data_IF_098045840905
#
_entry.id   IF_098045840905
#
_cell.length_a   1.000
_cell.length_b   1.000
_cell.length_c   1.000
_cell.angle_alpha   90.00
_cell.angle_beta   90.00
_cell.angle_gamma   90.00
#
_symmetry.space_group_name_H-M   'P 1'
#
loop_
_entity.id
_entity.type
_entity.pdbx_description
1 polymer ?
#
# COMPACT_ATOMS: atom_id res chain seq x y z
N UNK A 1 4.56 -13.42 13.31
CA UNK A 1 3.41 -12.30 12.71
C UNK A 1 2.16 -11.85 13.20
N UNK A 2 1.97 -11.15 13.34
CA UNK A 2 0.70 -10.85 14.11
C UNK A 2 -0.43 -10.06 12.75
N UNK A 3 -1.46 -10.37 12.34
CA UNK A 3 -2.00 -9.71 11.45
C UNK A 3 -3.41 -8.78 12.50
N UNK A 4 -3.33 -7.46 11.95
CA UNK A 4 -3.95 -6.62 12.53
C UNK A 4 -4.80 -5.89 11.31
N UNK A 5 -6.09 -5.38 11.93
CA UNK A 5 -6.87 -4.55 11.08
C UNK A 5 -6.32 -3.33 11.08
N UNK A 6 -6.46 -2.31 9.96
CA UNK A 6 -5.92 -1.20 9.35
C UNK A 6 -7.81 -0.33 9.01
N UNK A 7 -8.29 0.52 10.55
CA UNK A 7 -9.18 1.51 9.75
C UNK A 7 -8.50 2.85 9.17
N UNK A 8 -9.43 3.29 7.99
CA UNK A 8 -8.70 4.52 7.44
C UNK A 8 -10.03 5.22 6.63
N UNK A 9 -9.18 6.02 6.22
CA UNK A 9 -9.35 7.06 5.15
C UNK A 9 -9.08 7.38 3.89
N UNK A 10 -9.60 7.67 2.63
CA UNK A 10 -8.81 8.11 1.90
C UNK A 10 -9.63 9.06 1.31
N UNK A 11 -8.95 10.39 1.23
CA UNK A 11 -9.15 11.48 0.64
C UNK A 11 -9.38 11.82 -0.85
N UNK A 12 -9.51 12.45 -1.23
CA UNK A 12 -9.06 12.42 -2.69
C UNK A 12 -9.43 13.40 -3.59
N UNK A 13 -8.68 14.28 -4.28
CA UNK A 13 -9.45 15.48 -4.87
C UNK A 13 -8.23 15.65 -6.29
N UNK A 14 -9.43 15.63 -7.01
CA UNK A 14 -9.34 16.42 -8.70
C UNK A 14 -8.79 17.86 -8.56
N UNK A 15 -7.65 18.71 -8.81
CA UNK A 15 -7.25 19.86 -8.60
C UNK A 15 -7.50 20.89 -9.86
N UNK A 16 -7.01 19.75 -11.39
CA UNK A 16 -6.72 20.56 -12.28
C UNK A 16 -7.99 19.95 -13.22
N UNK A 17 -8.85 20.63 -14.66
CA UNK A 17 -9.99 20.39 -15.40
C UNK A 17 -11.32 20.27 -14.37
N UNK A 18 -12.05 19.34 -14.58
CA UNK A 18 -13.08 19.47 -13.48
C UNK A 18 -12.80 19.21 -12.24
N UNK A 19 -12.88 19.68 -11.53
CA UNK A 19 -12.82 20.05 -9.78
C UNK A 19 -13.79 18.46 -9.62
N UNK A 20 -13.26 18.12 -8.65
CA UNK A 20 -13.86 16.96 -8.04
C UNK A 20 -13.09 16.51 -6.97
N UNK A 21 -14.00 16.07 -5.46
CA UNK A 21 -13.45 15.55 -4.17
C UNK A 21 -14.62 14.49 -3.66
N UNK A 22 -13.63 13.69 -3.25
CA UNK A 22 -14.48 12.66 -2.18
C UNK A 22 -13.80 11.92 -1.23
N UNK A 23 -14.28 11.72 -0.08
CA UNK A 23 -14.08 10.76 0.99
C UNK A 23 -14.17 9.12 1.15
N UNK A 24 -13.89 8.56 1.39
CA UNK A 24 -14.71 7.48 1.74
C UNK A 24 -13.61 6.75 2.53
N UNK A 25 -14.36 6.03 3.64
CA UNK A 25 -13.89 4.85 4.82
C UNK A 25 -13.39 3.80 4.37
N UNK A 26 -12.27 2.96 4.68
CA UNK A 26 -12.10 2.11 4.28
C UNK A 26 -11.23 0.93 5.19
N UNK A 27 -11.29 -0.60 5.03
CA UNK A 27 -10.35 -1.45 5.94
C UNK A 27 -9.14 -1.88 4.99
N UNK A 28 -8.18 -2.32 5.94
CA UNK A 28 -7.38 -3.14 5.03
C UNK A 28 -6.58 -4.15 6.13
N UNK A 29 -5.69 -5.55 5.74
CA UNK A 29 -4.87 -6.15 6.86
C UNK A 29 -3.73 -5.08 6.73
N UNK A 30 -2.83 -4.83 8.19
CA UNK A 30 -2.11 -5.14 8.13
C UNK A 30 -1.01 -6.29 8.76
N UNK A 31 0.13 -6.41 7.90
CA UNK A 31 0.69 -7.61 8.18
C UNK A 31 2.19 -7.01 9.03
N UNK A 32 2.53 -7.72 10.09
CA UNK A 32 3.65 -7.37 10.53
C UNK A 32 5.08 -8.18 10.41
N UNK A 33 6.13 -7.60 9.81
CA UNK A 33 7.15 -8.78 9.57
C UNK A 33 6.73 -9.18 8.45
N UNK A 34 6.07 -9.45 7.24
CA UNK A 34 6.00 -10.76 6.09
C UNK A 34 6.92 -11.51 5.91
N UNK A 35 8.39 -10.80 6.03
CA UNK A 35 9.51 -11.67 5.33
C UNK A 35 9.94 -12.96 6.21
N UNK A 36 9.70 -12.69 7.49
CA UNK A 36 9.89 -13.58 8.49
C UNK A 36 8.94 -14.60 8.47
N UNK A 37 7.91 -14.86 8.03
CA UNK A 37 7.06 -15.40 7.56
C UNK A 37 6.97 -16.84 7.05
N UNK A 38 7.20 -18.13 7.87
CA UNK A 38 7.40 -19.25 7.19
C UNK A 38 6.00 -20.05 6.17
N UNK A 39 6.39 -19.66 5.36
CA UNK A 39 5.53 -20.26 4.28
C UNK A 39 4.53 -21.20 4.52
N UNK A 40 5.27 -22.53 5.12
CA UNK A 40 4.12 -23.50 5.81
C UNK A 40 3.66 -23.62 6.02
N UNK A 41 2.95 -22.65 7.71
CA UNK A 41 2.11 -22.84 8.32
C UNK A 41 0.97 -21.54 8.32
N UNK A 42 0.85 -20.91 7.70
CA UNK A 42 0.11 -20.13 7.14
C UNK A 42 -0.62 -19.94 5.96
N UNK A 43 0.06 -20.21 5.13
CA UNK A 43 -0.72 -19.94 3.89
C UNK A 43 -1.72 -21.15 3.51
N UNK A 44 -2.76 -21.29 4.52
CA UNK A 44 -4.06 -21.76 4.18
C UNK A 44 -5.16 -20.43 3.66
N UNK A 45 -5.28 -20.26 2.47
CA UNK A 45 -5.61 -19.24 1.64
C UNK A 45 -6.69 -19.00 2.23
N UNK A 46 -7.36 -18.77 3.18
CA UNK A 46 -8.53 -18.35 3.90
C UNK A 46 -7.70 -17.85 5.81
N UNK A 47 -8.27 -16.99 6.05
CA UNK A 47 -8.17 -15.81 7.69
C UNK A 47 -8.95 -16.00 7.88
N UNK A 48 -9.99 -16.17 6.97
CA UNK A 48 -11.42 -16.91 7.97
C UNK A 48 -12.01 -17.55 6.84
N UNK A 49 -13.67 -17.85 7.14
CA UNK A 49 -14.34 -18.68 6.03
C UNK A 49 -14.54 -17.57 5.47
N UNK A 50 -14.52 -16.03 5.43
CA UNK A 50 -15.36 -15.26 4.83
C UNK A 50 -13.75 -14.03 4.03
N UNK A 51 -12.84 -14.47 4.33
CA UNK A 51 -11.48 -13.32 3.78
C UNK A 51 -10.35 -14.58 3.31
N UNK A 52 -10.02 -14.20 2.30
CA UNK A 52 -8.57 -14.55 1.81
C UNK A 52 -7.66 -13.49 1.42
N UNK A 53 -6.61 -13.96 1.29
CA UNK A 53 -5.40 -13.31 0.92
C UNK A 53 -4.27 -14.56 0.21
N UNK A 54 -3.72 -13.43 -0.84
CA UNK A 54 -3.04 -14.31 -2.04
C UNK A 54 -1.93 -13.37 -1.72
N UNK A 55 -0.99 -14.61 -1.57
CA UNK A 55 0.65 -13.87 -1.10
C UNK A 55 1.60 -14.44 -2.53
N UNK A 56 1.21 -15.33 -3.32
CA UNK A 56 1.70 -16.12 -4.16
C UNK A 56 1.69 -15.16 -5.99
N UNK A 57 0.55 -14.09 -5.80
CA UNK A 57 0.57 -13.39 -6.85
C UNK A 57 1.74 -12.59 -7.80
N UNK A 58 2.00 -12.65 -8.42
CA UNK A 58 3.22 -12.33 -9.20
C UNK A 58 3.98 -10.78 -8.99
N UNK A 59 2.79 -10.10 -8.41
CA UNK A 59 3.30 -9.20 -8.13
C UNK A 59 4.04 -8.84 -6.76
N UNK A 60 3.69 -9.73 -5.68
CA UNK A 60 3.53 -9.91 -4.32
C UNK A 60 5.46 -10.50 -5.31
N UNK A 61 5.75 -11.70 -6.09
CA UNK A 61 7.27 -12.07 -6.23
C UNK A 61 8.34 -10.76 -7.04
N UNK A 62 7.95 -10.08 -8.00
CA UNK A 62 7.74 -8.86 -8.37
C UNK A 62 8.08 -7.84 -7.14
N UNK A 63 7.27 -7.58 -6.61
CA UNK A 63 7.82 -7.04 -5.15
C UNK A 63 8.93 -7.39 -4.94
N UNK A 64 8.98 -8.43 -3.95
CA UNK A 64 9.95 -9.51 -3.55
C UNK A 64 11.38 -9.19 -4.15
N UNK A 65 11.31 -9.28 -5.15
CA UNK A 65 12.39 -9.03 -6.52
C UNK A 65 13.05 -8.02 -6.19
N UNK A 66 12.79 -6.58 -6.02
CA UNK A 66 12.84 -5.17 -6.32
C UNK A 66 13.31 -5.40 -4.69
N UNK A 67 12.71 -5.26 -3.71
CA UNK A 67 13.41 -5.30 -2.18
C UNK A 67 14.35 -5.96 -2.08
N UNK A 68 14.82 -6.87 -3.31
CA UNK A 68 15.91 -7.81 -3.19
C UNK A 68 17.08 -6.89 -3.66
N UNK A 69 16.97 -6.80 -4.88
CA UNK A 69 17.64 -5.70 -5.87
C UNK A 69 17.95 -4.19 -4.96
N UNK A 70 17.42 -3.35 -4.08
CA UNK A 70 17.78 -2.59 -3.36
C UNK A 70 19.04 -3.16 -1.99
N UNK A 71 18.12 -4.32 -1.38
CA UNK A 71 19.31 -4.67 -0.33
C UNK A 71 20.79 -4.85 -0.89
N UNK A 72 20.84 -5.54 -2.21
CA UNK A 72 21.87 -5.96 -2.56
C UNK A 72 22.63 -4.80 -2.88
N UNK A 73 22.30 -3.60 -3.44
CA UNK A 73 22.67 -2.78 -4.23
C UNK A 73 23.53 -1.75 -2.72
N UNK A 74 22.58 -1.28 -2.02
CA UNK A 74 22.99 -0.96 -0.41
C UNK A 74 23.31 -1.76 0.89
N UNK A 75 24.15 -2.70 0.21
CA UNK A 75 24.57 -3.71 1.43
C UNK A 75 24.41 -3.80 2.32
N UNK A 76 22.90 -3.96 2.82
CA UNK A 76 21.73 -4.32 3.95
C UNK A 76 21.13 -5.87 3.83
N UNK A 77 21.82 -6.04 5.15
CA UNK A 77 21.80 -7.06 5.65
C UNK A 77 19.75 -7.36 5.74
N UNK A 78 19.29 -8.14 5.29
CA UNK A 78 17.50 -8.53 5.49
C UNK A 78 17.56 -8.74 6.72
N UNK A 79 18.00 -9.60 7.77
CA UNK A 79 18.69 -10.07 9.22
C UNK A 79 17.92 -8.61 10.07
N UNK A 80 18.51 -7.58 9.50
CA UNK A 80 18.36 -6.42 10.64
C UNK A 80 16.86 -5.77 9.50
N UNK A 81 16.22 -6.15 9.25
CA UNK A 81 14.47 -5.16 8.81
C UNK A 81 13.60 -6.41 9.06
N UNK A 82 12.77 -5.56 8.79
CA UNK A 82 11.16 -5.86 8.87
C UNK A 82 10.22 -5.48 7.54
N UNK A 83 9.84 -6.30 7.35
CA UNK A 83 8.72 -5.93 5.94
C UNK A 83 7.58 -5.70 6.49
N UNK A 84 6.72 -5.07 6.58
CA UNK A 84 5.57 -4.69 6.48
C UNK A 84 4.60 -4.62 5.31
N UNK A 85 3.12 -4.83 4.90
CA UNK A 85 2.16 -4.76 4.16
C UNK A 85 0.95 -4.61 4.76
N UNK A 86 0.55 -3.57 3.89
CA UNK A 86 -0.87 -2.86 4.40
C UNK A 86 -1.54 -3.83 2.90
N UNK A 87 -2.50 -4.57 2.78
CA UNK A 87 -2.98 -4.95 1.53
C UNK A 87 -4.58 -5.17 1.98
N UNK A 88 -5.49 -4.58 1.53
CA UNK A 88 -6.89 -5.44 0.92
C UNK A 88 -7.30 -6.88 0.83
N UNK A 89 -8.53 -7.29 1.93
CA UNK A 89 -8.23 -8.79 2.22
C UNK A 89 -8.80 -8.91 0.52
N UNK A 90 -9.74 -10.14 -0.03
CA UNK A 90 -9.92 -10.52 -0.48
C UNK A 90 -11.25 -11.27 -0.03
N UNK A 91 -12.32 -11.05 -0.41
CA UNK A 91 -14.01 -11.66 0.22
C UNK A 91 -14.39 -13.00 -0.97
N UNK A 92 -15.25 -13.77 0.03
CA UNK A 92 -15.31 -15.00 -0.68
C UNK A 92 -17.09 -14.42 -1.62
N UNK A 93 -17.24 -13.60 -1.02
CA UNK A 93 -18.65 -12.87 -1.95
C UNK A 93 -18.34 -12.38 -2.97
N UNK A 94 -16.90 -10.95 -2.93
CA UNK A 94 -16.85 -10.27 -3.95
C UNK A 94 -15.06 -10.34 -4.01
N UNK A 95 -14.66 -10.90 -5.54
CA UNK A 95 -13.38 -10.68 -5.90
C UNK A 95 -12.92 -8.88 -5.61
N UNK A 96 -12.58 -8.53 -4.48
CA UNK A 96 -11.99 -7.35 -4.30
C UNK A 96 -10.93 -6.99 -5.05
N UNK A 97 -11.53 -5.60 -5.93
CA UNK A 97 -10.53 -5.13 -6.59
C UNK A 97 -9.47 -3.89 -5.75
N UNK A 98 -8.39 -4.70 -5.46
CA UNK A 98 -7.08 -4.09 -4.76
C UNK A 98 -6.37 -3.25 -5.49
N UNK A 99 -6.69 -1.97 -5.95
CA UNK A 99 -5.75 -0.84 -6.49
C UNK A 99 -4.40 -0.82 -6.13
N UNK A 100 -4.18 -0.85 -4.81
CA UNK A 100 -2.74 -0.36 -4.53
C UNK A 100 -2.49 -1.46 -2.68
N UNK A 101 -1.52 -1.95 -2.99
CA UNK A 101 -0.58 -2.22 -1.76
C UNK A 101 0.45 -1.87 -1.36
N UNK A 102 0.37 -1.46 -0.16
CA UNK A 102 1.73 -0.32 0.77
C UNK A 102 3.01 -1.89 1.08
N UNK A 103 3.92 -1.63 1.04
CA UNK A 103 4.87 -2.02 1.53
C UNK A 103 6.00 -1.22 2.28
N UNK A 104 6.22 -1.81 3.45
CA UNK A 104 7.26 -0.55 4.48
C UNK A 104 8.16 -1.53 4.68
N UNK A 105 9.38 -1.18 4.33
CA UNK A 105 10.42 -1.89 4.61
C UNK A 105 10.91 -0.97 5.72
N UNK A 106 11.58 -1.79 7.05
CA UNK A 106 11.76 -1.03 8.66
C UNK A 106 13.55 -1.43 8.67
N UNK A 107 13.96 -0.30 9.11
CA UNK A 107 15.18 -0.75 10.00
C UNK A 107 15.11 -0.33 11.29
N UNK A 108 15.03 -1.15 12.50
CA UNK A 108 14.61 -0.51 13.84
C UNK A 108 13.59 0.69 14.04
N UNK A 109 12.57 0.18 13.36
CA UNK A 109 11.32 1.03 13.68
C UNK A 109 10.92 2.44 12.48
N UNK A 110 12.04 2.42 12.03
CA UNK A 110 12.12 3.34 10.76
C UNK A 110 12.06 2.65 9.35
N UNK A 111 11.87 3.91 8.55
CA UNK A 111 11.39 3.86 7.38
C UNK A 111 12.27 3.50 6.43
N UNK A 112 12.77 2.61 5.97
CA UNK A 112 14.30 2.82 4.84
C UNK A 112 13.49 2.83 3.32
N UNK A 113 12.28 2.04 2.75
CA UNK A 113 11.60 2.13 1.83
C UNK A 113 10.09 1.89 1.76
N UNK A 114 9.66 2.41 1.37
CA UNK A 114 8.27 1.65 0.64
C UNK A 114 8.00 1.62 -0.52
N UNK A 115 6.97 0.86 -0.71
CA UNK A 115 6.72 0.71 -2.59
C UNK A 115 4.99 0.39 -1.94
N UNK A 116 5.07 1.35 -3.38
CA UNK A 116 3.03 1.45 -3.91
C UNK A 116 3.25 0.58 -4.60
N UNK A 117 2.71 -0.50 -4.95
CA UNK A 117 1.88 -2.16 -5.89
C UNK A 117 0.60 -1.46 -6.67
N UNK A 118 0.64 -0.98 -7.57
CA UNK A 118 -0.81 -0.29 -7.51
C UNK A 118 -0.65 -1.11 -8.90
N UNK A 119 -2.44 -1.50 -9.19
CA UNK A 119 -2.82 -1.88 -10.30
C UNK A 119 -3.76 -1.38 -10.71
N UNK A 120 -4.06 -1.31 -11.80
CA UNK A 120 -5.18 -0.18 -12.21
C UNK A 120 -6.68 -1.17 -12.71
N UNK A 121 -7.33 -0.94 -13.57
CA UNK A 121 -8.68 -1.61 -13.70
C UNK A 121 -8.41 -2.32 -14.80
N UNK A 122 -8.07 -2.09 -15.95
CA UNK A 122 -7.24 -3.09 -16.64
C UNK A 122 -6.56 -4.11 -16.49
N UNK A 123 -5.76 -4.18 -15.16
CA UNK A 123 -5.09 -5.66 -14.94
C UNK A 123 -3.82 -5.18 -15.13
N UNK A 124 -3.30 -3.72 -15.66
CA UNK A 124 -2.21 -3.25 -15.28
C UNK A 124 -1.47 -2.92 -14.41
N UNK A 125 -0.25 -3.57 -13.99
CA UNK A 125 0.61 -3.55 -13.02
C UNK A 125 1.92 -2.55 -13.15
N UNK A 126 1.94 -1.99 -11.82
CA UNK A 126 3.30 -0.89 -11.69
C UNK A 126 3.79 -0.89 -10.50
N UNK A 127 4.99 -1.20 -10.05
CA UNK A 127 5.69 -1.10 -8.90
C UNK A 127 6.69 0.15 -8.65
N UNK A 128 5.83 0.91 -7.60
CA UNK A 128 6.88 2.50 -7.25
C UNK A 128 7.12 2.32 -6.09
N UNK A 129 9.22 1.97 -6.33
CA UNK A 129 9.69 2.26 -5.03
C UNK A 129 10.29 3.31 -4.91
N UNK A 130 10.47 3.46 -3.39
CA UNK A 130 10.43 5.21 -3.19
C UNK A 130 11.74 4.52 -1.93
N UNK A 131 13.09 5.37 -2.14
CA UNK A 131 14.03 5.12 -0.95
C UNK A 131 14.92 6.77 -1.01
N UNK A 132 15.52 6.59 -0.21
CA UNK A 132 16.39 7.81 0.33
C UNK A 132 18.01 7.20 -0.36
N UNK A 133 18.36 6.30 -1.08
CA UNK A 133 19.66 6.04 -1.32
C UNK A 133 20.21 4.82 0.11
N UNK A 134 19.12 4.06 0.42
CA UNK A 134 19.65 3.02 1.52
C UNK A 134 19.68 3.93 2.83
N UNK A 135 19.13 4.92 3.16
CA UNK A 135 19.13 5.77 4.14
C UNK A 135 17.75 6.04 4.57
N UNK A 136 17.08 6.60 5.76
CA UNK A 136 16.12 6.33 6.68
C UNK A 136 15.03 7.22 5.41
N UNK A 137 14.11 7.29 5.79
CA UNK A 137 13.05 7.85 4.56
C UNK A 137 12.64 9.25 5.56
N UNK A 138 13.00 10.36 5.65
CA UNK A 138 12.21 11.41 6.18
C UNK A 138 11.14 11.54 5.65
N UNK A 139 10.10 12.09 6.75
CA UNK A 139 8.30 11.88 6.67
C UNK A 139 8.13 13.20 6.40
N UNK A 140 9.07 13.97 6.48
CA UNK A 140 8.83 15.47 6.05
C UNK A 140 8.92 16.11 4.24
N UNK A 141 9.40 14.76 3.94
CA UNK A 141 9.58 15.42 2.52
C UNK A 141 8.86 14.40 1.23
N UNK A 142 8.61 15.25 0.39
CA UNK A 142 7.95 14.29 -0.89
C UNK A 142 9.44 13.72 -1.56
N UNK A 143 9.17 12.47 -2.05
CA UNK A 143 9.97 11.76 -2.74
C UNK A 143 9.52 11.36 -4.26
N UNK A 144 9.73 11.80 -5.36
CA UNK A 144 9.31 11.36 -6.62
C UNK A 144 9.38 10.16 -7.37
N UNK A 145 8.32 9.78 -8.13
CA UNK A 145 8.31 8.73 -9.15
C UNK A 145 7.95 8.97 -10.20
N UNK A 146 8.47 8.24 -11.60
CA UNK A 146 7.41 8.66 -12.80
C UNK A 146 6.63 7.93 -13.03
N UNK A 147 5.42 8.57 -13.09
CA UNK A 147 4.62 7.44 -13.52
C UNK A 147 4.40 6.63 -15.10
N UNK A 148 4.26 5.75 -14.91
CA UNK A 148 4.43 4.51 -15.81
C UNK A 148 3.61 3.86 -16.59
N UNK A 149 2.33 4.34 -15.71
CA UNK A 149 0.99 3.66 -16.34
C UNK A 149 -0.21 4.25 -16.32
N UNK A 150 -1.66 4.43 -16.70
CA UNK A 150 -3.07 4.49 -16.50
C UNK A 150 -3.39 4.00 -15.12
N UNK A 151 -3.72 4.82 -14.20
CA UNK A 151 -4.47 4.91 -13.16
C UNK A 151 -6.12 4.54 -13.35
N UNK A 152 -6.72 5.54 -14.18
CA UNK A 152 -7.87 5.86 -14.59
C UNK A 152 -7.89 6.07 -16.10
N UNK A 153 -8.92 5.58 -16.94
CA UNK A 153 -9.14 5.91 -18.04
C UNK A 153 -9.01 7.26 -18.34
N UNK A 154 -9.71 8.44 -17.26
CA UNK A 154 -8.84 10.02 -17.80
C UNK A 154 -7.85 10.62 -17.69
N UNK A 155 -6.98 9.76 -16.31
CA UNK A 155 -5.52 10.03 -16.44
C UNK A 155 -4.42 10.22 -17.93
N UNK A 156 -3.52 10.75 -17.72
CA UNK A 156 -2.21 10.65 -18.59
C UNK A 156 -1.41 9.27 -17.97
N UNK A 157 -0.62 8.85 -18.71
CA UNK A 157 0.10 7.77 -19.02
C UNK A 157 1.60 8.52 -18.18
N UNK A 158 1.86 9.64 -18.70
CA UNK A 158 2.71 10.32 -18.14
C UNK A 158 2.81 11.28 -16.79
N UNK A 159 3.70 11.68 -16.76
CA UNK A 159 3.89 12.82 -15.12
C UNK A 159 4.66 11.86 -14.02
N UNK A 160 4.11 12.93 -12.97
CA UNK A 160 5.05 13.02 -12.19
C UNK A 160 4.38 12.33 -10.46
N UNK A 161 4.71 10.86 -9.33
CA UNK A 161 4.22 10.96 -8.67
C UNK A 161 5.07 11.45 -7.39
N UNK A 162 4.58 12.79 -6.51
CA UNK A 162 5.48 12.65 -5.08
C UNK A 162 4.68 12.23 -4.00
N UNK A 163 5.13 11.33 -3.07
CA UNK A 163 4.88 10.54 -1.73
C UNK A 163 5.48 11.17 -0.95
N UNK A 164 4.69 11.98 0.19
CA UNK A 164 5.25 11.62 1.72
C UNK A 164 4.59 10.83 2.60
N UNK A 165 5.38 10.40 3.07
CA UNK A 165 5.03 8.44 3.70
C UNK A 165 5.50 8.81 5.08
N UNK A 166 4.85 8.46 6.11
CA UNK A 166 4.91 8.17 7.72
C UNK A 166 5.68 7.08 7.98
N UNK A 167 6.56 6.57 8.96
CA UNK A 167 7.18 5.65 9.27
C UNK A 167 5.93 4.84 9.89
N UNK A 168 4.71 4.60 10.28
CA UNK A 168 3.70 4.11 10.72
C UNK A 168 2.64 4.23 9.39
N UNK A 169 1.93 3.28 8.78
CA UNK A 169 0.85 3.59 7.90
C UNK A 169 -0.32 4.53 8.71
N UNK A 170 0.15 5.39 9.25
CA UNK A 170 -1.01 6.41 9.75
C UNK A 170 -1.56 7.48 8.68
N UNK A 171 -0.54 8.03 7.85
CA UNK A 171 -0.75 8.81 6.58
C UNK A 171 0.28 8.69 5.78
N UNK A 172 -0.44 8.86 4.39
CA UNK A 172 0.38 8.68 3.20
C UNK A 172 -0.41 10.26 2.12
N UNK A 173 0.63 10.61 1.75
CA UNK A 173 0.05 11.20 0.61
C UNK A 173 0.89 11.23 -0.48
N UNK A 174 -0.14 11.09 -1.47
CA UNK A 174 0.33 11.28 -3.10
C UNK A 174 0.04 12.37 -3.54
N UNK A 175 0.65 12.85 -4.32
CA UNK A 175 0.18 13.68 -4.92
C UNK A 175 0.73 13.30 -6.57
N UNK A 176 -0.28 13.99 -7.59
CA UNK A 176 0.04 13.47 -8.72
C UNK A 176 0.34 14.44 -9.86
N UNK A 177 0.89 14.89 -10.49
CA UNK A 177 1.32 16.25 -11.22
C UNK A 177 1.70 15.67 -13.05
N UNK A 178 1.30 16.71 -13.88
CA UNK A 178 0.91 16.20 -15.07
C UNK A 178 2.89 16.54 -15.73
N UNK A 179 2.68 16.24 -17.26
CA UNK A 179 4.06 16.96 -17.48
C UNK A 179 4.87 17.98 -17.68
N UNK A 180 3.57 18.80 -17.35
CA UNK A 180 4.23 20.63 -16.86
C UNK A 180 3.91 20.81 -15.77
N UNK A 181 4.19 19.98 -14.72
CA UNK A 181 4.61 20.14 -13.38
C UNK A 181 3.32 20.56 -12.67
N UNK A 182 2.14 20.97 -13.32
CA UNK A 182 0.53 21.03 -12.59
C UNK A 182 0.07 20.08 -11.98
N UNK A 183 -0.31 20.39 -10.59
CA UNK A 183 -0.83 19.06 -9.40
C UNK A 183 -2.50 19.04 -9.92
N UNK A 184 -2.17 17.58 -10.79
CA UNK A 184 -3.37 16.77 -11.38
C UNK A 184 -4.47 16.60 -10.00
N UNK A 185 -4.11 15.79 -9.11
CA UNK A 185 -4.70 14.69 -8.02
C UNK A 185 -3.56 15.04 -6.59
N UNK A 186 -4.89 14.95 -5.78
CA UNK A 186 -4.13 15.27 -4.42
C UNK A 186 -4.81 14.21 -3.56
N UNK A 187 -3.98 12.79 -3.10
CA UNK A 187 -4.62 11.89 -2.11
C UNK A 187 -3.91 11.76 -0.80
N UNK A 188 -4.95 11.82 0.11
CA UNK A 188 -4.61 11.46 1.46
C UNK A 188 -5.11 10.38 1.98
N UNK A 189 -4.37 9.31 2.54
CA UNK A 189 -4.41 8.05 2.91
C UNK A 189 -4.28 8.36 4.94
N UNK A 190 -5.34 7.82 5.45
CA UNK A 190 -4.93 8.58 6.71
C UNK A 190 -5.52 7.39 7.40
N UNK A 191 -5.01 6.66 8.70
CA UNK A 191 -6.03 5.76 9.54
C UNK A 191 -4.85 5.38 10.37
N UNK A 192 -5.32 4.00 11.50
CA UNK A 192 -4.61 3.70 12.82
C UNK A 192 -4.67 2.15 12.17
N UNK A 193 -3.69 1.32 13.03
CA UNK A 193 -3.73 0.00 13.25
C UNK A 193 -4.30 -0.39 14.57
N UNK A 194 -5.31 -1.45 14.36
CA UNK A 194 -5.75 -1.78 15.58
C UNK A 194 -6.18 -4.04 15.26
N UNK A 195 -5.55 -3.92 16.67
CA UNK A 195 -5.65 -5.58 17.21
C UNK A 195 -6.57 -6.24 16.67
N UNK A 196 -6.20 -7.44 16.02
CA UNK A 196 -7.30 -8.04 15.36
C UNK A 196 -8.40 -9.30 16.97
N UNK A 197 -9.54 -8.96 17.15
CA UNK A 197 -10.00 -9.20 18.49
C UNK A 197 -10.93 -10.30 18.16
N UNK A 198 -10.78 -11.00 16.76
CA UNK A 198 -11.94 -11.90 17.03
C UNK A 198 -12.65 -11.48 15.68
N UNK A 199 -13.65 -12.69 14.68
CA UNK A 199 -13.78 -11.96 13.33
C UNK A 199 -15.52 -11.56 13.77
N UNK A 200 -16.36 -11.41 14.56
CA UNK A 200 -17.19 -11.18 15.54
C UNK A 200 -17.01 -9.36 15.11
N UNK A 201 -15.48 -8.64 15.41
CA UNK A 201 -15.44 -7.46 15.79
C UNK A 201 -14.98 -6.93 14.30
N UNK A 202 -14.30 -8.18 13.22
CA UNK A 202 -14.18 -7.32 12.15
C UNK A 202 -15.08 -7.55 11.23
N UNK A 203 -16.28 -8.13 11.37
CA UNK A 203 -17.78 -8.11 10.61
C UNK A 203 -18.32 -7.00 11.12
N UNK A 204 -18.69 -6.92 12.44
CA UNK A 204 -18.82 -5.28 12.53
C UNK A 204 -18.24 -3.95 12.08
N UNK A 205 -16.82 -3.74 11.78
CA UNK A 205 -16.24 -2.90 11.56
C UNK A 205 -16.21 -3.04 10.01
N UNK A 206 -16.61 -3.84 9.40
CA UNK A 206 -17.30 -4.59 7.52
C UNK A 206 -18.12 -3.72 7.26
N UNK A 207 -19.63 -4.00 8.52
CA UNK A 207 -20.88 -3.29 8.18
C UNK A 207 -20.70 -1.82 8.35
N UNK A 208 -20.02 -1.51 9.24
CA UNK A 208 -19.94 0.57 9.36
C UNK A 208 -19.27 0.73 8.12
N UNK A 209 -18.74 0.50 7.43
CA UNK A 209 -17.95 0.40 6.49
C UNK A 209 -18.76 0.68 4.67
N UNK A 210 -19.38 -0.27 4.99
CA UNK A 210 -20.22 -0.67 3.18
C UNK A 210 -21.77 0.33 3.96
N UNK A 211 -21.78 0.59 5.10
CA UNK A 211 -23.26 1.27 5.39
C UNK A 211 -22.98 2.74 5.24
N UNK A 212 -21.76 3.42 5.29
CA UNK A 212 -21.50 5.02 4.58
C UNK A 212 -20.91 5.19 3.26
#
# INVERSE_FOLDING_TARGET
MQIKIYIGSIFHQRVFGKKHQFKYNFFSCYFNDVYRFNKDKFFSKKFSKIFSLDFDDDGTKETIKAIKIFLDKHRIDINELKLDLLKKPNSIFVKAFNPVCFWYLKRQGKLLAFIADVTNTFGDRQIYFIDNEGKEIDSDFFYKATKKMYVSPFAKKSGIYKFKISDQPNQTIIKEFNDDEELEINTVLKGSIHEFVGIKKAYFYFRIIIST
#
